data_IF_622158681723
#
_entry.id   IF_622158681723
#
_cell.length_a   1.000
_cell.length_b   1.000
_cell.length_c   1.000
_cell.angle_alpha   90.00
_cell.angle_beta   90.00
_cell.angle_gamma   90.00
#
_symmetry.space_group_name_H-M   'P 1'
#
loop_
_entity.id
_entity.type
_entity.pdbx_description
1 polymer ?
#
# COMPACT_ATOMS: atom_id res chain seq x y z
N UNK A 1 -21.81 31.72 -12.52
CA UNK A 1 -21.20 31.14 -12.76
C UNK A 1 -20.21 30.71 -12.05
N UNK A 2 -19.34 31.56 -11.33
CA UNK A 2 -18.29 31.03 -10.43
C UNK A 2 -18.49 30.21 -9.17
N UNK A 3 -19.65 30.83 -8.80
CA UNK A 3 -19.80 29.37 -7.39
C UNK A 3 -20.42 28.00 -8.08
N UNK A 4 -20.89 28.01 -9.19
CA UNK A 4 -21.12 26.90 -10.25
C UNK A 4 -19.78 26.10 -10.44
N UNK A 5 -18.33 26.68 -10.93
CA UNK A 5 -17.52 26.36 -11.09
C UNK A 5 -16.62 26.07 -10.05
N UNK A 6 -16.58 26.99 -8.68
CA UNK A 6 -16.64 26.28 -7.27
C UNK A 6 -16.53 24.69 -6.86
N UNK A 7 -17.99 24.99 -7.03
CA UNK A 7 -18.64 23.65 -6.98
C UNK A 7 -18.31 22.40 -7.45
N UNK A 8 -18.34 22.71 -8.99
CA UNK A 8 -17.52 21.64 -9.53
C UNK A 8 -16.18 21.32 -9.16
N UNK A 9 -15.79 22.07 -9.08
CA UNK A 9 -14.14 21.97 -8.52
C UNK A 9 -14.19 21.40 -7.45
N UNK A 10 -14.69 21.35 -6.33
CA UNK A 10 -15.15 20.82 -5.24
C UNK A 10 -15.02 19.59 -5.38
N UNK A 11 -16.47 19.29 -6.23
CA UNK A 11 -16.83 17.91 -6.81
C UNK A 11 -15.68 17.25 -7.41
N UNK A 12 -15.18 17.42 -8.18
CA UNK A 12 -13.92 17.09 -8.74
C UNK A 12 -13.03 16.54 -8.10
N UNK A 13 -12.58 17.62 -7.43
CA UNK A 13 -11.18 17.72 -6.26
C UNK A 13 -11.52 16.25 -5.22
N UNK A 14 -12.83 15.80 -5.16
CA UNK A 14 -13.33 15.02 -4.01
C UNK A 14 -13.27 13.86 -4.77
N UNK A 15 -13.97 14.01 -5.81
CA UNK A 15 -14.04 12.64 -6.72
C UNK A 15 -12.16 12.24 -6.99
N UNK A 16 -11.59 12.98 -7.60
CA UNK A 16 -9.73 12.90 -7.76
C UNK A 16 -9.30 12.37 -6.08
N UNK A 17 -9.57 13.01 -4.87
CA UNK A 17 -9.68 13.12 -3.35
C UNK A 17 -9.43 10.88 -2.93
N UNK A 18 -10.73 10.87 -3.93
CA UNK A 18 -11.11 9.26 -3.69
C UNK A 18 -10.36 8.18 -4.19
N UNK A 19 -9.87 8.87 -5.79
CA UNK A 19 -8.55 7.97 -6.39
C UNK A 19 -7.21 8.59 -6.32
N UNK A 20 -6.29 7.95 -5.60
CA UNK A 20 -4.83 8.44 -4.96
C UNK A 20 -4.19 8.71 -6.05
N UNK A 21 -4.31 8.50 -7.64
CA UNK A 21 -3.25 8.40 -8.93
C UNK A 21 -4.39 9.32 -10.07
N UNK A 22 -5.80 9.52 -9.96
CA UNK A 22 -6.29 10.35 -10.71
C UNK A 22 -5.69 11.63 -10.99
N UNK A 23 -4.82 12.51 -10.39
CA UNK A 23 -4.55 13.40 -10.15
C UNK A 23 -3.09 13.44 -11.02
N UNK A 24 -2.38 12.20 -11.22
CA UNK A 24 -1.48 11.73 -12.49
C UNK A 24 -1.89 11.61 -13.76
N UNK A 25 -2.84 10.65 -13.70
CA UNK A 25 -3.66 11.36 -14.83
C UNK A 25 -4.34 12.06 -15.42
N UNK A 26 -4.96 12.97 -14.77
CA UNK A 26 -4.84 14.87 -15.25
C UNK A 26 -3.56 15.11 -15.35
N UNK A 27 -2.58 15.00 -14.87
CA UNK A 27 -1.20 15.82 -14.99
C UNK A 27 -0.85 15.06 -16.37
N UNK A 28 -0.44 14.10 -16.75
CA UNK A 28 -0.23 13.20 -17.92
C UNK A 28 -1.02 14.12 -19.10
N UNK A 29 -2.25 14.02 -19.24
CA UNK A 29 -2.98 14.40 -19.85
C UNK A 29 -3.27 15.85 -20.51
N UNK A 30 -2.49 16.57 -19.59
CA UNK A 30 -2.48 17.82 -19.54
C UNK A 30 -1.29 18.16 -19.94
N UNK A 31 -0.26 18.08 -19.96
CA UNK A 31 0.99 17.59 -20.46
C UNK A 31 0.72 17.50 -22.20
N UNK A 32 0.21 16.19 -22.08
CA UNK A 32 0.16 15.43 -23.71
C UNK A 32 -0.57 16.47 -24.07
N UNK A 33 -1.62 17.26 -23.64
CA UNK A 33 -2.79 18.60 -24.98
C UNK A 33 -1.46 19.35 -24.96
N UNK A 34 -0.56 20.23 -23.90
CA UNK A 34 0.11 20.90 -24.08
C UNK A 34 1.35 20.71 -25.11
N UNK A 35 2.10 19.49 -25.25
CA UNK A 35 2.43 18.99 -25.97
C UNK A 35 2.02 19.19 -27.51
N UNK A 36 0.82 18.18 -27.34
CA UNK A 36 0.43 18.72 -28.90
C UNK A 36 -0.01 19.82 -29.66
N UNK A 37 -0.73 21.11 -28.74
CA UNK A 37 -0.76 22.07 -28.61
C UNK A 37 0.82 22.75 -29.59
N UNK A 38 1.54 22.78 -28.57
CA UNK A 38 3.36 23.62 -28.97
C UNK A 38 3.30 22.61 -30.56
N UNK A 39 3.26 21.44 -30.97
CA UNK A 39 3.75 20.72 -31.85
C UNK A 39 2.85 21.38 -33.17
N UNK A 40 1.96 21.47 -33.15
CA UNK A 40 0.62 21.91 -34.39
C UNK A 40 0.81 23.60 -34.32
N UNK A 41 1.31 24.57 -33.24
CA UNK A 41 0.78 25.92 -33.20
C UNK A 41 2.43 26.71 -34.03
N UNK A 42 3.65 26.48 -33.46
CA UNK A 42 5.17 26.36 -33.12
C UNK A 42 6.24 25.53 -34.44
N UNK A 43 6.36 26.89 -35.18
CA UNK A 43 7.24 26.28 -36.22
C UNK A 43 9.04 26.60 -35.21
N UNK A 44 8.86 27.84 -34.50
CA UNK A 44 10.09 28.15 -33.40
C UNK A 44 10.46 27.18 -32.35
N UNK A 45 9.58 26.26 -31.62
CA UNK A 45 9.78 26.22 -30.63
C UNK A 45 9.69 24.25 -30.81
N UNK A 46 10.30 24.09 -31.49
CA UNK A 46 10.91 22.24 -32.16
C UNK A 46 11.38 21.75 -30.35
N UNK A 47 12.48 22.54 -30.24
CA UNK A 47 13.31 22.10 -28.94
C UNK A 47 12.64 22.13 -27.59
N UNK A 48 11.55 23.09 -27.41
CA UNK A 48 10.43 22.77 -26.35
C UNK A 48 9.70 21.76 -26.44
N UNK A 49 8.91 21.46 -27.66
CA UNK A 49 8.13 20.49 -28.30
C UNK A 49 8.95 18.85 -27.71
N UNK A 50 10.07 18.95 -28.37
CA UNK A 50 10.89 17.69 -27.50
C UNK A 50 10.98 17.20 -26.40
N UNK A 51 11.36 18.14 -25.66
CA UNK A 51 11.87 18.39 -24.23
C UNK A 51 10.71 18.07 -23.07
N UNK A 52 9.03 18.42 -23.88
CA UNK A 52 7.95 18.12 -23.52
C UNK A 52 7.19 17.04 -23.86
N UNK A 53 7.39 16.14 -24.87
CA UNK A 53 7.75 15.05 -25.24
C UNK A 53 8.19 13.70 -24.22
N UNK A 54 9.41 14.00 -24.38
CA UNK A 54 10.01 13.26 -23.08
C UNK A 54 9.46 12.97 -21.37
N UNK A 55 9.32 14.24 -21.34
CA UNK A 55 8.17 14.06 -20.18
C UNK A 55 7.20 13.89 -19.90
N UNK A 56 6.15 13.96 -21.29
CA UNK A 56 5.18 12.97 -21.69
C UNK A 56 4.93 11.30 -21.13
N UNK A 57 6.28 11.10 -21.88
CA UNK A 57 6.89 9.60 -22.25
C UNK A 57 6.87 9.02 -20.62
N UNK A 58 7.63 10.01 -19.87
CA UNK A 58 8.27 9.10 -18.29
C UNK A 58 6.65 9.29 -17.74
N UNK A 59 5.90 10.24 -17.65
CA UNK A 59 4.66 9.86 -16.74
C UNK A 59 3.55 9.12 -17.46
N UNK A 60 4.04 8.66 -19.11
CA UNK A 60 2.98 7.60 -19.47
C UNK A 60 3.63 5.88 -19.03
N UNK A 61 5.19 6.30 -18.91
CA UNK A 61 5.81 4.93 -17.68
C UNK A 61 5.30 4.74 -16.66
N UNK A 62 5.61 6.07 -15.74
CA UNK A 62 4.72 6.04 -14.53
C UNK A 62 3.09 5.95 -14.44
N UNK A 63 2.64 6.32 -15.34
CA UNK A 63 1.38 5.63 -15.50
C UNK A 63 0.83 3.94 -16.05
N UNK A 64 2.08 3.36 -16.81
CA UNK A 64 1.99 1.80 -17.11
C UNK A 64 2.16 1.14 -15.67
N UNK A 65 3.03 1.93 -14.52
CA UNK A 65 3.89 1.06 -13.28
C UNK A 65 2.20 0.96 -12.46
N UNK A 66 1.26 2.54 -12.28
CA UNK A 66 0.10 2.36 -11.78
C UNK A 66 -0.70 1.60 -11.82
N UNK A 67 -0.94 0.77 -13.58
CA UNK A 67 -1.88 0.41 -14.66
C UNK A 67 -1.54 -1.31 -13.38
N UNK A 68 -0.05 -1.59 -13.00
CA UNK A 68 0.44 -2.71 -13.13
C UNK A 68 -0.20 -3.09 -11.48
N UNK A 69 -0.55 -2.20 -10.70
CA UNK A 69 -1.14 -2.06 -9.74
C UNK A 69 -2.46 -3.43 -9.50
N UNK A 70 -3.32 -3.58 -10.45
CA UNK A 70 -4.45 -4.53 -10.34
C UNK A 70 -3.78 -6.09 -10.51
N UNK A 71 -2.65 -5.86 -11.27
CA UNK A 71 -2.56 -7.73 -10.98
C UNK A 71 -1.56 -8.08 -9.73
N UNK A 72 -2.31 -9.05 -9.51
CA UNK A 72 -2.71 -10.25 -8.28
C UNK A 72 -0.95 -9.85 -7.45
N UNK A 73 0.48 -10.08 -8.07
CA UNK A 73 1.79 -10.23 -7.73
C UNK A 73 1.99 -8.54 -7.39
N UNK A 74 2.19 -8.04 -8.60
CA UNK A 74 2.60 -7.01 -8.36
C UNK A 74 1.38 -5.62 -7.48
N UNK A 75 0.30 -5.51 -7.75
CA UNK A 75 -0.56 -4.93 -6.51
C UNK A 75 -0.38 -4.41 -5.31
N UNK A 76 -0.01 -5.41 -4.50
CA UNK A 76 0.34 -5.14 -3.43
C UNK A 76 1.87 -4.52 -2.92
N UNK A 77 2.81 -5.12 -3.56
CA UNK A 77 4.37 -4.54 -3.57
C UNK A 77 3.50 -2.71 -3.86
N UNK A 78 3.37 -2.65 -5.11
CA UNK A 78 2.92 -0.99 -5.03
C UNK A 78 2.17 -0.12 -4.58
N UNK A 79 1.77 -0.86 -3.34
CA UNK A 79 0.45 -0.22 -2.45
C UNK A 79 1.19 0.19 -1.18
N UNK A 80 2.50 -1.26 -0.82
CA UNK A 80 3.49 -0.91 -0.08
C UNK A 80 4.61 0.19 -0.20
N UNK A 81 4.90 0.25 -1.41
CA UNK A 81 6.37 1.16 -1.92
C UNK A 81 5.07 2.98 -1.97
N UNK A 82 4.22 2.57 -2.12
CA UNK A 82 3.52 4.17 -1.63
C UNK A 82 3.29 4.71 -0.67
N UNK A 83 3.14 3.60 0.14
CA UNK A 83 2.80 4.00 1.51
C UNK A 83 4.06 4.60 1.94
N UNK A 84 5.15 3.19 2.10
CA UNK A 84 6.98 3.61 2.59
C UNK A 84 7.19 5.11 1.87
N UNK A 85 6.91 5.62 0.92
CA UNK A 85 7.05 6.81 0.26
C UNK A 85 6.88 8.15 0.97
N UNK A 86 5.30 8.15 1.03
CA UNK A 86 5.12 9.21 2.20
C UNK A 86 5.45 9.43 3.68
N UNK A 87 6.11 8.13 4.09
CA UNK A 87 6.62 8.24 5.24
C UNK A 87 7.94 8.57 5.13
N UNK A 88 8.09 8.30 3.81
CA UNK A 88 10.16 8.50 3.47
C UNK A 88 10.23 10.29 3.22
N UNK A 89 8.92 10.98 2.93
CA UNK A 89 9.09 12.37 2.46
C UNK A 89 8.82 13.14 3.41
N UNK A 90 8.31 12.55 4.84
CA UNK A 90 8.07 12.94 6.27
C UNK A 90 9.51 13.12 6.73
N UNK A 91 10.47 12.06 6.77
CA UNK A 91 11.91 11.77 6.69
C UNK A 91 12.73 13.25 6.31
N UNK A 92 12.23 13.28 4.95
CA UNK A 92 13.06 14.32 3.84
C UNK A 92 13.99 15.47 4.74
N UNK A 93 12.92 16.13 5.34
CA UNK A 93 13.80 17.75 5.96
C UNK A 93 14.76 17.35 6.63
N UNK A 94 14.67 16.34 7.63
CA UNK A 94 15.97 16.07 8.10
C UNK A 94 17.18 16.26 7.40
N UNK A 95 17.30 15.47 6.01
CA UNK A 95 18.55 15.27 4.58
C UNK A 95 18.69 16.82 4.37
N UNK A 96 17.80 17.48 4.31
CA UNK A 96 17.40 18.65 3.35
C UNK A 96 18.08 19.75 4.07
N UNK A 97 18.05 19.28 5.25
CA UNK A 97 19.03 20.62 6.57
C UNK A 97 20.01 20.07 6.87
N UNK A 98 20.91 18.81 6.61
CA UNK A 98 22.90 18.58 6.58
C UNK A 98 23.15 19.21 5.10
N UNK A 99 22.10 18.82 3.95
CA UNK A 99 22.32 18.92 2.24
C UNK A 99 22.58 20.71 2.24
N UNK A 100 21.65 21.00 2.88
CA UNK A 100 21.14 22.47 3.26
C UNK A 100 23.10 23.43 3.58
N UNK A 101 23.00 23.08 4.75
CA UNK A 101 24.04 23.88 5.93
C UNK A 101 25.35 22.97 5.26
N UNK A 102 25.66 22.44 4.53
CA UNK A 102 26.74 21.33 3.93
C UNK A 102 26.71 22.60 2.57
N UNK A 103 26.29 22.40 1.44
CA UNK A 103 25.92 23.02 0.34
C UNK A 103 26.90 24.43 0.92
N UNK A 104 25.98 25.25 1.65
CA UNK A 104 26.13 26.85 1.84
C UNK A 104 27.85 26.74 2.37
N UNK A 105 27.89 25.85 3.48
CA UNK A 105 29.63 26.11 3.64
C UNK A 105 30.23 25.79 2.87
N UNK A 106 30.15 24.46 1.37
CA UNK A 106 30.95 23.90 0.95
C UNK A 106 30.87 24.73 -0.54
N UNK A 107 30.34 25.91 -0.82
CA UNK A 107 30.48 26.87 -1.77
C UNK A 107 30.94 27.99 -1.03
N UNK A 108 30.74 28.46 0.09
CA UNK A 108 31.63 29.69 0.49
C UNK A 108 32.86 28.96 1.01
N UNK A 109 33.49 27.98 0.98
CA UNK A 109 34.88 27.02 0.92
C UNK A 109 35.67 27.13 -0.29
N UNK A 110 34.90 26.98 -1.04
CA UNK A 110 35.79 26.48 -2.50
C UNK A 110 35.43 28.09 -3.53
N UNK A 111 34.56 28.59 -3.27
CA UNK A 111 34.50 29.88 -4.27
C UNK A 111 34.57 31.18 -3.57
N UNK A 112 35.50 31.78 -3.37
CA UNK A 112 35.30 32.69 -2.27
C UNK A 112 35.34 33.97 -2.93
N UNK A 113 35.27 33.85 -4.05
CA UNK A 113 36.05 34.76 -5.14
C UNK A 113 34.25 35.40 -6.26
N UNK A 114 33.13 34.11 -5.66
CA UNK A 114 32.01 34.66 -6.47
C UNK A 114 31.19 35.96 -5.54
N UNK A 115 30.88 36.81 -5.82
CA UNK A 115 30.60 37.92 -5.46
C UNK A 115 28.98 38.19 -6.28
N UNK A 116 28.28 37.63 -6.96
CA UNK A 116 27.19 37.72 -7.79
C UNK A 116 26.67 36.83 -7.21
N UNK A 117 24.83 37.25 -7.09
CA UNK A 117 23.64 36.72 -6.68
C UNK A 117 22.93 35.67 -8.14
N UNK A 118 23.93 34.52 -8.37
CA UNK A 118 23.19 33.91 -9.51
C UNK A 118 22.80 32.62 -9.54
N UNK A 119 21.34 32.98 -10.03
CA UNK A 119 20.07 31.49 -9.99
C UNK A 119 20.80 30.39 -9.98
N UNK A 120 21.77 29.96 -10.77
CA UNK A 120 22.86 29.34 -10.85
C UNK A 120 23.41 28.35 -9.65
N UNK A 121 23.92 29.66 -9.19
CA UNK A 121 24.46 29.48 -7.68
C UNK A 121 23.72 28.63 -6.50
N UNK A 122 22.80 28.78 -6.48
CA UNK A 122 21.50 28.22 -5.64
C UNK A 122 21.19 26.81 -6.17
N UNK A 123 21.42 26.22 -7.28
CA UNK A 123 21.34 25.51 -7.77
C UNK A 123 22.35 24.29 -7.46
N UNK A 124 23.49 24.77 -7.83
CA UNK A 124 24.91 24.15 -7.48
C UNK A 124 24.95 23.97 -6.01
N UNK A 125 24.36 24.81 -4.92
CA UNK A 125 24.43 24.18 -3.69
C UNK A 125 23.63 23.03 -3.07
N UNK A 126 22.42 22.65 -3.74
CA UNK A 126 22.23 21.78 -3.55
C UNK A 126 22.24 20.49 -4.42
N UNK A 127 22.86 20.64 -5.80
CA UNK A 127 23.58 19.52 -6.80
C UNK A 127 24.41 18.87 -6.20
N UNK A 128 25.19 19.29 -5.75
CA UNK A 128 26.89 18.54 -5.58
C UNK A 128 27.17 18.17 -4.07
N UNK A 129 25.94 18.44 -3.07
CA UNK A 129 25.74 17.30 -1.72
C UNK A 129 24.77 16.51 -2.12
N UNK A 130 23.85 16.53 -3.04
CA UNK A 130 23.14 15.97 -3.61
C UNK A 130 24.02 13.93 -4.23
N UNK A 131 24.41 14.54 -5.53
CA UNK A 131 24.89 13.61 -5.78
C UNK A 131 26.69 12.92 -4.93
N UNK A 132 26.63 13.57 -3.99
CA UNK A 132 27.49 13.15 -2.56
C UNK A 132 26.93 11.91 -2.25
N UNK A 133 25.89 12.20 -1.80
CA UNK A 133 24.84 10.97 -1.17
C UNK A 133 24.72 9.68 -2.10
N UNK A 134 25.06 9.83 -3.32
CA UNK A 134 25.35 8.70 -4.01
C UNK A 134 27.00 8.35 -4.82
N UNK A 135 27.75 8.77 -3.71
CA UNK A 135 29.19 8.54 -4.23
C UNK A 135 30.06 9.61 -5.05
N UNK A 136 29.29 10.30 -5.70
CA UNK A 136 30.07 11.39 -6.50
C UNK A 136 30.51 11.86 -5.49
N UNK A 137 32.28 12.15 -5.21
CA UNK A 137 32.85 13.31 -4.48
C UNK A 137 33.19 14.19 -4.66
N UNK A 138 33.79 14.13 -6.68
CA UNK A 138 34.52 15.41 -6.59
C UNK A 138 35.89 16.22 -6.25
N UNK A 139 36.28 15.28 -5.64
CA UNK A 139 37.69 15.98 -4.87
C UNK A 139 38.48 16.35 -5.19
N UNK A 140 38.65 16.51 -7.06
CA UNK A 140 39.35 17.95 -7.43
C UNK A 140 39.21 18.68 -7.58
N UNK A 141 38.08 19.41 -7.39
CA UNK A 141 37.50 20.71 -7.30
C UNK A 141 38.00 21.44 -5.91
N UNK A 142 37.69 20.30 -4.78
CA UNK A 142 38.10 20.75 -3.57
C UNK A 142 39.47 20.77 -2.75
N UNK A 143 40.29 20.33 -4.22
CA UNK A 143 42.00 20.21 -3.81
C UNK A 143 42.28 21.41 -4.83
N UNK A 144 41.56 22.16 -5.67
CA UNK A 144 41.85 22.96 -6.42
C UNK A 144 42.32 22.61 -8.06
N UNK A 145 41.81 21.20 -7.90
CA UNK A 145 43.03 20.98 -9.22
C UNK A 145 42.46 20.75 -10.55
N UNK A 146 40.88 21.19 -10.41
CA UNK A 146 39.94 21.49 -11.41
C UNK A 146 40.06 21.89 -12.28
N UNK A 147 40.28 21.11 -13.94
CA UNK A 147 40.31 21.33 -15.45
C UNK A 147 39.77 22.06 -16.03
N UNK A 148 39.50 23.05 -15.37
CA UNK A 148 38.55 24.31 -16.15
C UNK A 148 39.41 25.25 -15.43
N UNK A 149 40.24 25.69 -14.70
CA UNK A 149 41.24 26.54 -14.66
C UNK A 149 42.17 27.00 -14.81
N UNK A 150 43.02 27.77 -16.02
CA UNK A 150 44.51 27.49 -16.45
C UNK A 150 45.16 28.03 -15.69
N UNK A 151 44.32 29.31 -15.45
CA UNK A 151 44.78 30.60 -14.38
C UNK A 151 44.19 31.28 -13.28
N UNK A 152 44.88 30.84 -12.22
CA UNK A 152 43.91 31.13 -11.16
C UNK A 152 44.01 32.84 -10.54
N UNK A 153 44.72 33.50 -10.99
CA UNK A 153 44.73 35.01 -11.19
C UNK A 153 43.62 35.85 -12.12
N UNK A 154 42.99 34.87 -13.18
CA UNK A 154 42.05 35.90 -14.70
C UNK A 154 41.01 35.37 -14.28
N UNK A 155 40.83 34.12 -13.91
CA UNK A 155 39.22 33.48 -14.12
C UNK A 155 38.48 33.62 -12.58
N UNK A 156 37.77 34.32 -12.43
CA UNK A 156 36.37 34.38 -11.54
C UNK A 156 35.41 33.44 -11.40
N UNK A 157 35.83 32.58 -10.28
CA UNK A 157 34.89 31.38 -10.24
C UNK A 157 35.81 30.17 -10.31
N UNK A 158 36.98 29.95 -10.09
CA UNK A 158 37.46 29.44 -9.98
C UNK A 158 37.75 28.37 -8.41
N UNK A 159 37.71 26.87 -8.34
CA UNK A 159 37.73 27.03 -7.25
C UNK A 159 39.06 26.45 -6.32
N UNK A 160 39.08 27.37 -4.78
CA UNK A 160 40.44 27.17 -4.47
C UNK A 160 40.83 25.99 -3.82
N UNK A 161 41.67 25.79 -3.19
CA UNK A 161 42.11 24.83 -2.39
C UNK A 161 41.85 24.81 -0.85
N UNK A 162 41.02 24.06 -0.43
CA UNK A 162 40.47 24.36 0.83
C UNK A 162 40.96 23.31 2.17
N UNK A 163 41.61 22.70 2.49
CA UNK A 163 41.57 22.00 3.91
C UNK A 163 40.57 21.67 4.51
N UNK A 164 40.05 22.46 4.96
CA UNK A 164 38.26 22.98 6.04
C UNK A 164 37.25 22.10 4.53
N UNK A 165 37.41 22.52 3.43
CA UNK A 165 36.33 21.76 2.17
C UNK A 165 36.48 20.07 2.08
N UNK A 166 37.67 19.84 2.16
CA UNK A 166 38.20 18.34 2.41
C UNK A 166 37.29 17.61 3.89
N UNK A 167 37.72 18.21 4.89
CA UNK A 167 37.37 17.75 6.01
C UNK A 167 35.85 17.58 6.39
N UNK A 168 35.41 18.87 5.87
CA UNK A 168 33.71 18.74 5.96
C UNK A 168 33.22 18.32 4.79
N UNK A 169 33.68 17.45 3.95
CA UNK A 169 33.19 16.45 2.48
C UNK A 169 32.75 15.06 3.11
N UNK A 170 34.20 14.68 4.12
CA UNK A 170 34.16 13.20 5.26
C UNK A 170 33.36 13.41 6.46
N UNK A 171 32.98 14.78 6.74
CA UNK A 171 32.29 14.74 7.95
C UNK A 171 30.84 14.40 7.39
N UNK A 172 30.55 15.36 6.36
CA UNK A 172 29.52 14.92 5.60
C UNK A 172 28.80 13.88 4.90
N UNK A 173 29.43 13.06 4.33
CA UNK A 173 29.52 11.48 4.26
C UNK A 173 29.09 10.72 5.60
N UNK A 174 30.22 11.12 6.51
CA UNK A 174 29.96 9.87 7.54
C UNK A 174 28.16 10.43 8.12
N UNK A 175 27.74 11.69 8.19
CA UNK A 175 26.62 11.93 9.44
C UNK A 175 25.22 11.48 8.47
N UNK A 176 25.70 11.94 6.59
CA UNK A 176 24.61 11.58 5.91
C UNK A 176 24.56 9.79 4.95
N UNK A 177 25.51 9.61 4.80
CA UNK A 177 26.04 8.24 4.01
C UNK A 177 25.36 7.32 5.15
N UNK A 178 26.84 7.26 6.32
CA UNK A 178 26.93 6.28 7.47
C UNK A 178 25.75 6.10 8.35
N UNK A 179 25.56 7.72 8.83
CA UNK A 179 24.37 7.52 9.81
C UNK A 179 22.65 7.63 9.15
N UNK A 180 22.20 9.29 8.62
CA UNK A 180 21.07 9.25 8.37
C UNK A 180 20.47 8.29 7.02
N UNK A 181 21.51 8.17 6.40
CA UNK A 181 20.82 6.79 5.02
C UNK A 181 20.35 5.40 5.93
N UNK A 182 21.29 4.95 6.76
CA UNK A 182 21.53 3.66 7.51
C UNK A 182 20.55 3.60 8.41
N UNK A 183 20.22 5.02 8.95
CA UNK A 183 18.78 5.09 9.62
C UNK A 183 17.55 5.17 8.89
N UNK A 184 17.65 5.77 7.53
CA UNK A 184 16.27 5.82 6.66
C UNK A 184 15.96 4.06 6.58
N UNK A 185 17.07 3.28 5.69
CA UNK A 185 16.75 1.91 5.32
C UNK A 185 16.52 1.08 6.56
N UNK A 186 16.79 1.42 7.80
CA UNK A 186 16.72 0.78 9.29
C UNK A 186 15.16 1.05 9.37
N UNK A 187 14.58 2.53 9.28
CA UNK A 187 13.29 3.15 9.42
C UNK A 187 12.41 2.27 8.23
N UNK A 188 13.05 2.14 7.15
CA UNK A 188 11.98 1.76 5.93
C UNK A 188 11.64 -0.10 6.20
N UNK A 189 12.71 -0.87 6.68
CA UNK A 189 12.43 -2.02 7.32
C UNK A 189 11.49 -1.94 7.97
N UNK A 190 11.58 -1.17 9.31
CA UNK A 190 10.76 -1.55 10.14
C UNK A 190 8.94 -1.09 10.02
N UNK A 191 9.36 -0.21 8.56
CA UNK A 191 7.59 0.20 8.47
C UNK A 191 7.24 -0.61 7.36
N UNK A 192 8.21 -1.58 6.45
CA UNK A 192 7.91 -2.74 5.60
C UNK A 192 7.16 -3.62 6.43
N UNK A 193 7.86 -4.42 7.49
CA UNK A 193 7.49 -5.24 8.74
C UNK A 193 5.94 -5.17 9.40
N UNK A 194 6.12 -3.27 9.54
CA UNK A 194 4.50 -2.89 10.32
C UNK A 194 3.45 -2.92 9.16
N UNK A 195 3.54 -2.37 7.95
CA UNK A 195 2.41 -2.00 6.64
C UNK A 195 1.98 -3.23 5.55
N UNK A 196 3.21 -4.17 5.36
CA UNK A 196 3.01 -5.56 4.80
C UNK A 196 1.22 -6.03 4.97
N UNK A 197 0.91 -6.15 6.34
CA UNK A 197 -0.02 -7.27 6.05
C UNK A 197 -1.56 -5.99 6.03
N UNK A 198 -1.63 -4.72 6.45
CA UNK A 198 -2.45 -3.45 6.29
C UNK A 198 -2.25 -3.34 4.81
N UNK A 199 -1.12 -3.02 4.00
CA UNK A 199 -1.12 -2.89 2.63
C UNK A 199 -1.85 -3.98 1.82
N UNK A 200 -1.48 -5.39 1.83
CA UNK A 200 -2.64 -6.13 1.24
C UNK A 200 -3.74 -5.95 1.50
N UNK A 201 -4.76 -5.67 2.64
CA UNK A 201 -6.45 -5.02 2.76
C UNK A 201 -6.61 -4.03 1.74
N UNK A 202 -5.32 -3.03 2.10
CA UNK A 202 -5.97 -1.73 1.57
C UNK A 202 -5.92 -1.56 -0.12
N UNK A 203 -5.30 -2.50 -0.45
CA UNK A 203 -4.94 -3.20 -1.82
C UNK A 203 -6.13 -3.94 -2.54
N UNK A 204 -6.63 -4.77 -1.67
CA UNK A 204 -7.62 -5.57 -1.70
C UNK A 204 -9.29 -4.70 -1.84
N UNK A 205 -9.32 -3.59 -1.05
CA UNK A 205 -10.16 -2.71 -1.35
C UNK A 205 -10.35 -1.76 -2.43
N UNK A 206 -9.25 -1.16 -2.83
CA UNK A 206 -8.83 -0.68 -3.79
C UNK A 206 -9.14 -1.57 -5.19
N UNK A 207 -8.24 -2.28 -5.33
CA UNK A 207 -8.86 -3.41 -6.27
C UNK A 207 -10.05 -3.34 -6.56
N UNK A 208 -11.16 -3.80 -5.77
CA UNK A 208 -12.43 -4.45 -5.59
C UNK A 208 -13.02 -3.12 -6.42
N UNK A 209 -12.63 -1.72 -5.74
CA UNK A 209 -13.68 -0.49 -6.90
C UNK A 209 -12.66 -0.51 -7.54
N UNK A 210 -11.62 -0.97 -8.70
CA UNK A 210 -11.24 -0.78 -9.49
C UNK A 210 -11.96 -1.42 -10.77
N UNK A 211 -12.16 -3.12 -10.20
CA UNK A 211 -13.07 -4.21 -11.34
C UNK A 211 -14.57 -3.78 -11.44
N UNK A 212 -14.94 -3.25 -9.94
CA UNK A 212 -15.83 -3.11 -9.83
C UNK A 212 -16.55 -1.53 -11.12
N UNK A 213 -15.49 -0.67 -11.13
CA UNK A 213 -15.59 0.30 -12.12
C UNK A 213 -15.73 -0.75 -13.55
N UNK A 214 -14.74 -1.67 -13.80
CA UNK A 214 -14.33 -2.18 -15.58
C UNK A 214 -15.68 -3.00 -15.67
N UNK A 215 -16.92 -3.47 -15.03
CA UNK A 215 -17.94 -4.11 -14.99
C UNK A 215 -19.02 -3.25 -15.57
N UNK A 216 -18.95 -1.90 -15.42
CA UNK A 216 -20.27 -1.01 -15.76
C UNK A 216 -19.56 -0.09 -16.80
N UNK A 217 -18.32 -0.24 -17.57
CA UNK A 217 -17.65 0.12 -18.69
C UNK A 217 -18.18 -0.70 -19.39
N UNK A 218 -18.24 -0.26 -21.35
CA UNK A 218 -18.33 -0.80 -22.28
C UNK A 218 -17.07 -1.82 -22.19
N UNK A 219 -17.14 -3.36 -22.90
CA UNK A 219 -15.68 -4.04 -23.17
C UNK A 219 -14.97 -3.40 -24.42
N UNK A 220 -14.93 -2.21 -24.75
CA UNK A 220 -14.02 -1.87 -25.42
C UNK A 220 -12.85 -1.18 -25.51
N UNK A 221 -11.91 -1.58 -26.15
CA UNK A 221 -10.51 -1.26 -25.55
C UNK A 221 -10.83 0.76 -25.86
N UNK A 222 -9.85 1.47 -24.97
CA UNK A 222 -10.00 2.83 -25.28
C UNK A 222 -9.98 3.75 -26.36
N UNK A 223 -8.93 3.33 -27.52
CA UNK A 223 -8.85 3.87 -29.09
C UNK A 223 -10.19 3.36 -29.72
N UNK A 224 -10.94 2.12 -29.52
CA UNK A 224 -11.92 2.32 -29.69
C UNK A 224 -13.42 2.57 -29.48
N UNK A 225 -13.62 2.99 -28.31
CA UNK A 225 -14.28 3.67 -27.42
C UNK A 225 -15.12 4.47 -28.09
N UNK A 226 -14.65 5.58 -28.36
CA UNK A 226 -15.46 6.61 -29.32
C UNK A 226 -16.53 6.15 -30.84
N UNK A 227 -15.44 5.34 -31.42
CA UNK A 227 -16.01 4.54 -32.69
C UNK A 227 -17.24 4.04 -32.31
N UNK A 228 -17.35 3.07 -30.95
CA UNK A 228 -18.94 2.18 -30.57
C UNK A 228 -19.63 3.32 -29.61
N UNK A 229 -19.51 4.19 -29.25
CA UNK A 229 -20.10 5.17 -28.60
C UNK A 229 -21.07 6.08 -29.94
N UNK A 230 -19.92 6.29 -31.03
CA UNK A 230 -20.63 6.79 -31.96
C UNK A 230 -21.74 6.10 -33.14
N UNK A 231 -21.25 4.98 -32.91
CA UNK A 231 -22.18 3.65 -33.70
C UNK A 231 -23.31 3.72 -32.92
N UNK A 232 -23.28 3.67 -31.40
CA UNK A 232 -24.40 3.51 -30.79
C UNK A 232 -25.48 4.37 -31.10
N UNK A 233 -24.98 5.77 -31.06
CA UNK A 233 -25.43 6.91 -31.59
C UNK A 233 -26.43 7.04 -32.58
N UNK A 234 -25.51 6.84 -33.64
CA UNK A 234 -26.35 6.43 -35.29
C UNK A 234 -27.44 5.20 -35.19
N UNK A 235 -27.19 4.21 -34.15
CA UNK A 235 -27.99 3.55 -34.33
C UNK A 235 -29.64 3.61 -33.25
N UNK A 236 -29.18 4.45 -32.37
CA UNK A 236 -30.25 5.10 -31.73
C UNK A 236 -31.08 6.44 -32.56
N UNK A 237 -30.07 7.28 -33.33
CA UNK A 237 -31.02 8.36 -34.28
C UNK A 237 -31.61 7.59 -35.68
N UNK A 238 -31.09 6.52 -36.03
CA UNK A 238 -31.99 5.58 -36.70
C UNK A 238 -33.15 5.13 -36.27
N UNK A 239 -32.80 4.52 -35.17
CA UNK A 239 -34.16 3.81 -34.24
C UNK A 239 -35.11 4.80 -34.34
N UNK A 240 -34.86 6.32 -33.58
CA UNK A 240 -35.84 7.21 -33.42
C UNK A 240 -36.19 7.69 -34.97
N UNK A 241 -35.45 7.59 -35.79
CA UNK A 241 -36.12 7.91 -37.06
C UNK A 241 -37.27 7.10 -37.79
N UNK A 242 -37.12 6.12 -37.69
CA UNK A 242 -37.81 4.93 -37.95
C UNK A 242 -38.90 4.45 -37.41
N UNK A 243 -38.67 4.54 -35.82
CA UNK A 243 -40.01 4.67 -34.93
C UNK A 243 -40.93 5.42 -35.12
N UNK A 244 -40.35 7.07 -35.47
CA UNK A 244 -41.24 7.68 -36.04
C UNK A 244 -41.77 7.99 -37.12
N UNK A 245 -41.26 7.24 -37.94
CA UNK A 245 -42.33 6.39 -39.52
C UNK A 245 -43.17 5.64 -39.44
N UNK A 246 -42.82 4.46 -38.42
CA UNK A 246 -43.87 3.43 -37.84
C UNK A 246 -45.28 4.27 -36.98
N UNK A 247 -45.04 4.94 -36.28
CA UNK A 247 -45.87 5.51 -35.71
C UNK A 247 -47.06 6.40 -36.39
N UNK A 248 -46.72 7.10 -37.83
CA UNK A 248 -47.43 7.51 -38.57
C UNK A 248 -48.10 6.78 -39.61
N UNK A 249 -47.44 4.66 -39.67
CA UNK A 249 -48.33 4.30 -40.34
C UNK A 249 -49.10 3.12 -39.59
N UNK A 250 -48.80 3.44 -38.57
CA UNK A 250 -50.12 2.62 -36.91
C UNK A 250 -51.01 3.53 -37.01
N UNK A 251 -51.08 4.68 -37.12
CA UNK A 251 -52.28 6.10 -36.89
C UNK A 251 -53.32 5.13 -38.22
N UNK A 252 -52.66 4.82 -39.32
CA UNK A 252 -53.78 4.29 -40.85
C UNK A 252 -53.58 3.10 -40.34
N UNK A 253 -53.27 2.06 -39.95
CA UNK A 253 -53.35 0.79 -39.81
C UNK A 253 -54.45 0.38 -38.64
N UNK A 254 -54.44 1.46 -37.58
CA UNK A 254 -55.52 1.37 -35.87
C UNK A 254 -56.88 1.99 -36.32
N UNK A 255 -57.08 1.81 -37.56
CA UNK A 255 -58.54 2.25 -37.76
C UNK A 255 -59.35 0.70 -38.20
N UNK A 256 -58.03 -0.19 -38.01
CA UNK A 256 -58.96 -1.67 -38.11
C UNK A 256 -58.16 -2.90 -37.54
N UNK A 257 -58.38 -3.65 -36.38
CA UNK A 257 -58.09 -4.47 -35.89
C UNK A 257 -56.93 -3.82 -34.52
N UNK A 258 -57.61 -4.04 -33.17
CA UNK A 258 -57.15 -3.69 -31.82
C UNK A 258 -56.49 -5.58 -31.60
N UNK A 259 -55.86 -5.67 -31.88
CA UNK A 259 -54.82 -6.90 -30.67
C UNK A 259 -53.46 -6.34 -30.48
N UNK A 260 -54.19 -6.75 -29.23
CA UNK A 260 -52.28 -6.55 -27.48
C UNK A 260 -51.25 -7.78 -28.24
N UNK A 261 -49.90 -7.52 -28.53
CA UNK A 261 -49.56 -8.41 -28.48
C UNK A 261 -48.52 -8.83 -27.17
N UNK A 262 -48.20 -10.25 -26.40
CA UNK A 262 -48.34 -10.47 -25.81
C UNK A 262 -46.64 -10.20 -25.61
N UNK A 263 -45.86 -10.01 -24.44
CA UNK A 263 -44.72 -9.66 -23.99
C UNK A 263 -43.90 -10.87 -24.00
N UNK A 264 -43.17 -11.24 -24.62
CA UNK A 264 -42.12 -12.51 -24.49
C UNK A 264 -41.44 -12.32 -23.32
N UNK A 265 -41.01 -13.13 -22.17
CA UNK A 265 -40.43 -13.66 -21.23
C UNK A 265 -38.86 -14.13 -21.50
N UNK A 266 -38.50 -13.03 -21.76
CA UNK A 266 -37.09 -13.76 -21.78
C UNK A 266 -36.25 -12.43 -22.61
N UNK A 267 -36.20 -11.87 -20.88
CA UNK A 267 -34.58 -10.91 -20.50
C UNK A 267 -35.20 -10.88 -18.71
N UNK A 268 -34.80 -11.90 -18.12
CA UNK A 268 -34.61 -11.66 -16.51
C UNK A 268 -33.27 -10.51 -16.65
N UNK A 269 -33.19 -9.59 -16.65
CA UNK A 269 -32.21 -9.01 -16.11
C UNK A 269 -32.43 -8.87 -14.88
N UNK A 270 -30.99 -9.71 -14.77
CA UNK A 270 -31.19 -10.14 -13.15
C UNK A 270 -29.98 -8.78 -13.06
N UNK A 271 -30.52 -7.92 -12.12
CA UNK A 271 -29.82 -6.98 -11.29
C UNK A 271 -28.93 -6.68 -10.80
N UNK A 272 -27.92 -6.44 -11.27
CA UNK A 272 -25.89 -6.46 -10.64
C UNK A 272 -26.29 -5.98 -9.51
N UNK A 273 -27.20 -5.42 -8.54
CA UNK A 273 -27.15 -5.10 -7.23
C UNK A 273 -27.52 -6.48 -6.22
N UNK A 274 -28.41 -6.86 -7.17
CA UNK A 274 -28.73 -8.41 -6.51
C UNK A 274 -27.84 -9.64 -6.37
N UNK A 275 -27.25 -9.75 -7.73
CA UNK A 275 -25.85 -10.59 -7.28
C UNK A 275 -25.10 -9.79 -6.36
N UNK A 276 -24.63 -8.74 -6.25
CA UNK A 276 -24.14 -8.57 -5.07
C UNK A 276 -24.24 -8.78 -3.70
N UNK A 277 -25.83 -8.25 -3.28
CA UNK A 277 -26.46 -8.80 -2.02
C UNK A 277 -25.93 -10.24 -2.25
N UNK A 278 -26.73 -11.07 -3.00
CA UNK A 278 -26.35 -12.66 -2.99
C UNK A 278 -25.40 -12.97 -2.23
N UNK A 279 -23.83 -12.65 -3.19
CA UNK A 279 -22.55 -12.84 -2.87
C UNK A 279 -22.34 -12.51 -1.23
N UNK A 280 -22.89 -11.50 -1.01
CA UNK A 280 -22.71 -10.95 0.76
C UNK A 280 -23.21 -11.65 1.43
N UNK A 281 -24.60 -11.94 1.48
CA UNK A 281 -25.18 -12.91 1.99
C UNK A 281 -24.84 -14.68 1.96
N UNK A 282 -24.67 -15.13 1.07
CA UNK A 282 -23.59 -16.40 0.95
C UNK A 282 -22.16 -16.18 2.34
N UNK A 283 -21.70 -15.49 1.55
CA UNK A 283 -20.36 -14.71 2.60
C UNK A 283 -20.75 -15.01 3.89
N UNK A 284 -21.48 -14.22 4.37
CA UNK A 284 -21.75 -14.25 6.02
C UNK A 284 -22.42 -15.19 6.42
N UNK A 285 -23.00 -15.70 5.63
CA UNK A 285 -23.40 -17.26 6.32
C UNK A 285 -22.64 -18.44 6.32
N UNK A 286 -21.74 -18.31 5.62
CA UNK A 286 -20.43 -19.09 5.62
C UNK A 286 -19.39 -18.54 6.61
N UNK A 287 -18.88 -17.20 7.04
CA UNK A 287 -17.92 -17.35 8.05
C UNK A 287 -18.95 -17.58 9.20
N UNK A 288 -20.25 -17.23 9.44
CA UNK A 288 -20.96 -17.32 10.57
C UNK A 288 -20.65 -19.29 11.32
N UNK A 289 -20.98 -19.75 10.16
CA UNK A 289 -21.11 -21.35 10.00
C UNK A 289 -19.89 -21.92 10.37
N UNK A 290 -18.55 -21.46 10.09
CA UNK A 290 -17.47 -21.46 10.35
C UNK A 290 -16.80 -20.73 12.23
N UNK A 291 -17.44 -20.05 12.19
CA UNK A 291 -17.42 -19.51 13.87
C UNK A 291 -18.20 -20.34 14.53
N UNK A 292 -19.52 -20.98 14.31
CA UNK A 292 -20.03 -21.90 15.42
C UNK A 292 -19.30 -23.13 15.13
N UNK A 293 -18.98 -23.29 14.25
CA UNK A 293 -18.02 -25.05 13.97
C UNK A 293 -16.96 -24.91 15.19
N UNK A 294 -16.36 -23.77 14.72
CA UNK A 294 -14.66 -23.19 15.71
C UNK A 294 -15.51 -23.43 17.33
N UNK A 295 -16.35 -23.22 17.97
CA UNK A 295 -17.12 -22.33 19.19
C UNK A 295 -17.57 -23.60 19.70
N UNK A 296 -18.03 -24.76 18.46
CA UNK A 296 -18.60 -26.13 18.96
C UNK A 296 -17.68 -26.85 19.23
N UNK A 297 -16.30 -26.50 18.26
CA UNK A 297 -15.16 -27.19 18.80
C UNK A 297 -14.33 -27.50 19.58
N UNK A 298 -14.58 -25.98 19.87
CA UNK A 298 -14.10 -25.71 22.01
C UNK A 298 -14.74 -26.51 22.60
N UNK A 299 -15.69 -26.24 23.14
CA UNK A 299 -16.52 -26.53 23.70
C UNK A 299 -16.57 -27.98 24.23
N UNK A 300 -16.30 -28.81 22.73
CA UNK A 300 -15.84 -30.53 22.66
C UNK A 300 -15.00 -30.53 23.26
N UNK A 301 -13.74 -29.70 23.02
CA UNK A 301 -12.02 -30.20 23.61
C UNK A 301 -12.27 -29.53 24.90
N UNK A 302 -13.06 -28.77 25.43
CA UNK A 302 -13.10 -28.03 27.13
C UNK A 302 -13.73 -29.07 27.78
N UNK A 303 -14.84 -29.91 27.39
CA UNK A 303 -15.61 -30.98 27.81
C UNK A 303 -14.57 -32.74 28.21
N UNK A 304 -13.94 -32.76 27.05
CA UNK A 304 -13.26 -33.48 27.00
C UNK A 304 -11.98 -33.56 27.94
N UNK A 305 -11.69 -32.30 28.41
CA UNK A 305 -10.25 -31.69 29.39
C UNK A 305 -11.08 -32.04 30.40
N UNK A 306 -12.30 -31.55 30.74
CA UNK A 306 -12.92 -31.43 32.20
C UNK A 306 -12.71 -32.87 32.38
N UNK A 307 -13.54 -34.17 31.63
CA UNK A 307 -13.43 -35.12 31.55
C UNK A 307 -12.20 -36.16 32.23
N UNK A 308 -11.30 -35.54 31.50
CA UNK A 308 -10.11 -36.24 31.95
C UNK A 308 -9.16 -35.99 33.12
N UNK A 309 -9.24 -34.37 33.13
CA UNK A 309 -9.00 -33.84 34.66
C UNK A 309 -9.58 -34.38 36.03
N UNK A 310 -11.06 -35.39 35.66
CA UNK A 310 -11.75 -35.81 36.64
C UNK A 310 -11.77 -37.59 36.87
N UNK A 311 -11.10 -37.98 35.60
CA UNK A 311 -10.69 -39.36 35.60
C UNK A 311 -9.03 -39.63 36.76
N UNK A 312 -8.11 -38.29 36.30
CA UNK A 312 -6.84 -38.35 36.97
C UNK A 312 -6.94 -37.91 38.56
N UNK A 313 -8.01 -36.77 38.70
CA UNK A 313 -8.31 -36.73 40.64
C UNK A 313 -8.48 -38.29 41.49
N UNK A 314 -9.41 -39.14 40.44
CA UNK A 314 -9.72 -40.27 40.90
C UNK A 314 -8.72 -41.11 40.91
N UNK A 315 -7.93 -41.06 40.03
CA UNK A 315 -6.07 -42.04 40.07
C UNK A 315 -5.41 -41.39 41.18
N UNK A 316 -5.70 -40.05 41.16
CA UNK A 316 -4.41 -39.75 42.03
C UNK A 316 -4.87 -40.24 43.73
N UNK A 317 -6.27 -39.49 44.00
CA UNK A 317 -7.32 -40.50 45.40
C UNK A 317 -6.46 -42.21 45.66
N UNK A 318 -6.71 -42.89 44.70
CA UNK A 318 -6.54 -44.02 44.97
C UNK A 318 -4.85 -44.47 44.51
N UNK A 319 -4.17 -43.60 44.07
CA UNK A 319 -2.24 -44.18 44.42
C UNK A 319 -2.11 -43.19 45.94
N UNK A 320 -2.75 -42.28 46.38
CA UNK A 320 -2.51 -41.74 47.37
C UNK A 320 -3.20 -42.84 48.79
N UNK A 321 -4.11 -43.64 48.86
CA UNK A 321 -4.95 -44.58 49.17
C UNK A 321 -4.01 -45.67 49.40
N UNK A 322 -3.50 -46.22 48.08
CA UNK A 322 -2.70 -47.29 48.06
C UNK A 322 -1.04 -46.92 48.63
N UNK A 323 -0.87 -45.84 48.94
CA UNK A 323 0.49 -45.54 49.13
C UNK A 323 0.35 -45.14 50.73
N UNK A 324 -0.53 -45.07 51.03
CA UNK A 324 -1.00 -45.06 52.44
C UNK A 324 -1.12 -46.33 53.01
N UNK A 325 -1.74 -47.37 52.45
CA UNK A 325 -1.46 -48.60 52.76
C UNK A 325 -0.27 -49.39 52.81
N UNK A 326 0.41 -49.37 52.09
CA UNK A 326 2.26 -49.55 51.89
C UNK A 326 3.10 -49.10 52.83
N UNK A 327 2.57 -47.52 53.32
CA UNK A 327 3.40 -47.06 54.65
C UNK A 327 2.68 -47.17 56.12
N UNK A 328 1.47 -47.66 56.40
CA UNK A 328 0.97 -48.32 57.71
C UNK A 328 1.60 -49.33 57.71
N UNK A 329 2.29 -49.11 58.87
CA UNK A 329 3.41 -49.91 59.34
C UNK A 329 2.81 -50.93 60.83
N UNK A 330 2.76 -52.07 60.69
CA UNK A 330 2.55 -53.66 61.76
C UNK A 330 1.60 -52.67 62.80
N UNK A 331 0.26 -53.73 62.29
CA UNK A 331 -1.12 -53.60 62.89
C UNK A 331 -1.15 -55.16 63.46
N UNK A 332 -0.20 -56.55 62.66
CA UNK A 332 -0.17 -57.73 63.49
C UNK A 332 1.16 -57.96 64.48
N UNK A 333 1.84 -56.41 64.59
CA UNK A 333 2.91 -56.75 65.89
C UNK A 333 2.74 -56.59 67.28
N UNK A 334 0.93 -56.15 67.85
CA UNK A 334 0.64 -55.72 68.53
C UNK A 334 -0.19 -56.90 69.33
N UNK A 335 -0.34 -58.24 68.54
CA UNK A 335 -1.47 -59.57 68.85
C UNK A 335 -0.03 -60.34 69.55
N UNK A 336 1.05 -60.08 68.92
CA UNK A 336 2.05 -61.22 69.67
C UNK A 336 2.76 -60.89 71.38
N UNK A 337 2.20 -59.57 71.69
CA UNK A 337 2.76 -58.63 72.94
C UNK A 337 1.23 -59.57 74.16
N UNK A 338 0.04 -59.87 73.63
CA UNK A 338 -0.70 -60.46 74.23
C UNK A 338 -0.67 -61.57 74.98
N UNK A 339 -0.31 -62.55 74.23
CA UNK A 339 0.14 -64.48 74.88
C UNK A 339 1.38 -63.81 75.47
N UNK A 340 2.47 -62.95 75.90
CA UNK A 340 3.37 -63.20 77.02
C UNK A 340 3.03 -62.89 78.32
N UNK A 341 1.74 -62.23 78.28
CA UNK A 341 1.54 -61.42 79.70
C UNK A 341 0.31 -62.45 80.08
N UNK A 342 -0.17 -63.55 79.73
CA UNK A 342 -0.74 -64.37 80.32
C UNK A 342 -0.18 -66.01 80.73
N UNK A 343 1.52 -65.92 80.50
CA UNK A 343 2.42 -66.83 80.90
C UNK A 343 2.67 -66.43 82.09
N UNK A 344 2.71 -65.31 82.91
CA UNK A 344 3.63 -65.02 83.94
C UNK A 344 2.67 -64.81 85.68
N UNK A 345 1.00 -65.13 85.25
CA UNK A 345 0.63 -65.06 86.33
C UNK A 345 0.02 -66.87 86.55
N UNK A 346 0.48 -67.81 86.53
CA UNK A 346 0.35 -68.92 86.96
C UNK A 346 1.37 -69.44 87.60
N UNK A 347 2.36 -68.85 87.89
CA UNK A 347 3.01 -69.50 88.66
C UNK A 347 3.29 -69.17 90.33
N UNK A 348 2.43 -68.07 90.36
CA UNK A 348 2.40 -67.24 91.76
C UNK A 348 1.17 -67.65 92.86
N UNK A 349 0.48 -68.94 92.82
CA UNK A 349 -0.51 -69.75 93.27
C UNK A 349 -0.70 -70.95 93.90
N UNK A 350 0.98 -70.96 94.04
CA UNK A 350 1.52 -72.14 94.69
C UNK A 350 3.13 -71.99 95.63
N UNK A 351 2.01 -71.44 96.62
CA UNK A 351 2.48 -71.22 98.34
C UNK A 351 2.02 -69.95 98.87
#
# INVERSE_FOLDING_TARGET
MVLISLRLVGSVLSLIAGFQWAWIQCLSASVAIIYMLLRIWGSTTFTYAYSMAVIVLVLFAVELLLYCYVSVILGPKVTMIGQMTWEMIAFLPFFLIFLLVFGVTEQAAIFPDRTGFDTSVVLTVLERPFYRLFGENALEDSRGEGTSCTDPATSTGCPQQSIFAVVSIGMYNLLTVILLMNLLIAIFSQIFDSLQRDSIIAWQFKRYAIVRSFHQLSAVPWPLGPFVQFFSFLQIFCRRRLRQRDVQVDQSISRSTAVTPCVDVDDVDENPQLIERRGMFEGYCRDQTVSNFAKAKAKSDAAQFSSINEELQKLDEVIELATLAIHAPSLEATESELDQHKYCMQSSIAS
#
